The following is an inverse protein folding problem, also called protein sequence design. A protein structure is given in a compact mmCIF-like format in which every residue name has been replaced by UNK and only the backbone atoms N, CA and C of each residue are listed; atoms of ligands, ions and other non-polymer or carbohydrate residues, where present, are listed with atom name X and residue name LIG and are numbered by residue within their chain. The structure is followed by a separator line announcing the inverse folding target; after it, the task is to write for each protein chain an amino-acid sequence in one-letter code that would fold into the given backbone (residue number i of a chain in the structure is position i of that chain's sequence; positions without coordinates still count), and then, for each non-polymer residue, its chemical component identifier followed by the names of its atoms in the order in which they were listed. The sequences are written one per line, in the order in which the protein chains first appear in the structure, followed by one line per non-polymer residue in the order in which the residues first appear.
data_IF_188570444071
#
_entry.id   IF_188570444071
#
_cell.length_a   1.000
_cell.length_b   1.000
_cell.length_c   1.000
_cell.angle_alpha   90.00
_cell.angle_beta   90.00
_cell.angle_gamma   90.00
#
_symmetry.space_group_name_H-M   'P 1'
#
loop_
_entity.id
_entity.type
_entity.pdbx_description
1 polymer ?
#
# COMPACT_ATOMS: atom_id res chain seq x y z
N UNK A 1 -0.26 -2.72 2.17
CA UNK A 1 -1.34 -2.91 1.79
C UNK A 1 -2.10 -3.94 0.65
N UNK A 2 -1.27 -3.29 -0.66
CA UNK A 2 -1.83 -4.42 -2.17
C UNK A 2 -1.36 -6.33 -1.31
N UNK A 3 -0.10 -6.18 -1.01
CA UNK A 3 0.03 -7.46 -0.54
C UNK A 3 -0.37 -7.94 0.49
N UNK A 4 -0.87 -7.48 1.44
CA UNK A 4 -1.82 -8.58 2.87
C UNK A 4 -3.40 -8.97 1.80
N UNK A 5 -3.66 -7.75 1.08
CA UNK A 5 -5.14 -8.17 0.25
C UNK A 5 -4.70 -9.55 -0.82
N UNK A 6 -3.49 -9.40 -1.22
CA UNK A 6 -3.12 -10.80 -2.24
C UNK A 6 -3.32 -11.98 -1.54
N UNK A 7 -2.42 -11.99 -0.37
CA UNK A 7 -2.30 -12.76 0.43
C UNK A 7 -3.57 -13.22 1.11
N UNK A 8 -4.27 -11.94 1.37
CA UNK A 8 -5.71 -12.72 2.38
C UNK A 8 -6.77 -13.61 0.79
N UNK A 9 -6.23 -13.06 -0.30
CA UNK A 9 -7.38 -13.75 -1.11
C UNK A 9 -6.63 -14.81 -1.71
N UNK A 10 -5.08 -15.55 -1.83
CA UNK A 10 -4.56 -16.59 -2.12
C UNK A 10 -5.39 -17.40 -0.61
N UNK A 11 -5.15 -16.97 -0.02
CA UNK A 11 -5.74 -17.63 1.75
C UNK A 11 -6.92 -18.24 1.65
N UNK A 12 -8.23 -17.52 1.25
CA UNK A 12 -9.71 -17.88 1.09
C UNK A 12 -9.52 -18.51 0.22
N UNK A 13 -8.75 -18.68 -0.98
CA UNK A 13 -8.75 -19.71 -2.04
C UNK A 13 -8.61 -21.13 -1.39
N UNK A 14 -7.36 -20.97 -0.72
CA UNK A 14 -6.80 -22.52 -0.12
C UNK A 14 -7.94 -23.04 0.74
N UNK A 15 -8.84 -22.24 1.31
CA UNK A 15 -9.87 -22.75 2.07
C UNK A 15 -10.90 -23.47 1.65
N UNK A 16 -10.96 -22.82 0.22
CA UNK A 16 -11.94 -23.81 -0.36
C UNK A 16 -11.51 -25.57 -1.63
N UNK A 17 -10.19 -25.74 -1.10
CA UNK A 17 -9.40 -26.61 -1.61
C UNK A 17 -9.35 -27.82 -0.82
N UNK A 18 -8.97 -27.33 0.50
CA UNK A 18 -8.37 -28.45 1.58
C UNK A 18 -9.47 -29.05 2.61
N UNK A 19 -10.20 -28.40 2.53
CA UNK A 19 -12.19 -29.34 3.07
C UNK A 19 -11.76 -30.46 2.87
N UNK A 20 -10.94 -31.58 3.77
CA UNK A 20 -10.78 -32.69 2.96
C UNK A 20 -12.80 -33.19 3.01
N UNK A 21 -12.64 -33.73 1.34
CA UNK A 21 -13.83 -34.58 0.86
C UNK A 21 -13.94 -36.04 2.28
N UNK A 22 -15.09 -36.00 3.32
CA UNK A 22 -15.97 -36.79 3.68
C UNK A 22 -16.19 -37.89 2.41
N UNK A 23 -16.12 -38.60 2.82
CA UNK A 23 -16.89 -40.06 2.00
C UNK A 23 -18.27 -39.63 1.48
N UNK A 24 -18.58 -39.61 0.64
CA UNK A 24 -20.17 -38.88 0.20
C UNK A 24 -20.57 -37.50 0.61
N UNK A 25 -19.67 -36.33 0.40
CA UNK A 25 -21.16 -34.93 0.72
C UNK A 25 -21.72 -35.03 -0.45
N UNK A 26 -22.79 -35.54 0.29
CA UNK A 26 -24.31 -35.30 -0.46
C UNK A 26 -24.96 -34.08 -0.24
N UNK A 27 -24.77 -32.92 -1.05
CA UNK A 27 -25.50 -31.63 -0.83
C UNK A 27 -26.63 -31.47 -2.16
N UNK A 28 -27.51 -31.40 -0.92
CA UNK A 28 -28.78 -31.27 -1.21
C UNK A 28 -29.68 -29.86 -2.27
N UNK A 29 -27.99 -29.04 -2.36
CA UNK A 29 -28.88 -27.86 -3.30
C UNK A 29 -29.19 -26.92 -2.78
N UNK A 30 -29.74 -26.79 -1.42
CA UNK A 30 -30.24 -26.03 -0.61
C UNK A 30 -29.40 -25.54 0.62
N UNK A 31 -28.88 -23.92 0.11
CA UNK A 31 -27.96 -23.25 1.19
C UNK A 31 -28.48 -23.50 2.73
N UNK A 32 -29.12 -23.12 3.16
CA UNK A 32 -29.55 -23.19 4.69
C UNK A 32 -29.74 -24.69 5.21
N UNK A 33 -29.74 -25.60 4.12
CA UNK A 33 -29.86 -27.09 4.66
C UNK A 33 -28.37 -27.80 4.83
N UNK A 34 -27.78 -26.94 3.68
CA UNK A 34 -26.00 -27.43 3.06
C UNK A 34 -25.30 -26.62 4.37
N UNK A 35 -25.74 -25.87 4.53
CA UNK A 35 -24.76 -24.65 5.40
C UNK A 35 -25.26 -24.72 6.94
N UNK A 36 -26.48 -25.18 7.38
CA UNK A 36 -27.14 -24.80 8.87
C UNK A 36 -27.92 -26.00 9.60
N UNK A 37 -27.28 -27.11 8.37
CA UNK A 37 -27.87 -28.37 9.29
C UNK A 37 -29.01 -28.90 10.13
N UNK A 38 -29.88 -28.41 9.69
CA UNK A 38 -31.45 -28.30 10.39
C UNK A 38 -31.48 -29.64 9.76
N UNK A 39 -31.29 -31.05 10.97
CA UNK A 39 -31.62 -32.34 10.84
C UNK A 39 -31.81 -32.97 12.65
N UNK A 40 -32.81 -32.45 13.00
CA UNK A 40 -33.35 -33.44 13.90
C UNK A 40 -34.60 -32.97 14.57
N UNK A 41 -36.02 -32.63 14.38
CA UNK A 41 -37.04 -32.86 15.14
C UNK A 41 -38.34 -33.20 13.77
N UNK A 42 -38.66 -34.48 14.50
CA UNK A 42 -40.06 -34.96 13.84
C UNK A 42 -39.91 -35.96 12.98
N UNK A 43 -39.69 -37.16 13.51
CA UNK A 43 -40.52 -38.71 13.21
C UNK A 43 -40.70 -39.29 14.42
N UNK A 44 -41.45 -38.95 15.77
CA UNK A 44 -42.47 -39.72 16.45
C UNK A 44 -43.27 -40.36 15.78
N UNK A 45 -43.34 -42.18 15.01
CA UNK A 45 -44.43 -43.27 15.12
C UNK A 45 -43.95 -44.39 15.65
N UNK A 46 -44.63 -44.47 16.71
CA UNK A 46 -44.41 -45.89 17.52
C UNK A 46 -44.65 -47.18 17.19
N UNK A 47 -44.06 -48.25 17.43
CA UNK A 47 -44.76 -49.49 17.99
C UNK A 47 -43.83 -50.33 18.49
N UNK A 48 -44.02 -50.91 20.07
CA UNK A 48 -43.49 -52.12 20.07
C UNK A 48 -42.26 -52.64 21.26
N UNK A 49 -41.90 -53.38 21.68
CA UNK A 49 -41.69 -53.33 23.37
C UNK A 49 -40.51 -53.45 24.02
N UNK A 50 -40.27 -53.25 24.87
CA UNK A 50 -38.51 -53.06 26.15
C UNK A 50 -38.10 -54.52 25.64
N UNK A 51 -37.10 -54.60 25.38
CA UNK A 51 -36.15 -55.37 25.13
C UNK A 51 -34.72 -54.97 26.38
N UNK A 52 -34.30 -54.68 27.04
CA UNK A 52 -33.40 -54.15 27.77
C UNK A 52 -31.70 -54.92 27.34
N UNK A 53 -31.69 -53.75 26.27
CA UNK A 53 -30.26 -54.36 25.48
C UNK A 53 -29.80 -53.17 26.25
N UNK A 54 -28.77 -53.38 26.72
CA UNK A 54 -27.35 -52.56 27.14
C UNK A 54 -27.15 -51.77 26.28
N UNK A 55 -27.66 -50.42 26.29
CA UNK A 55 -26.74 -49.28 25.10
C UNK A 55 -25.06 -49.41 25.66
N UNK A 56 -24.55 -50.04 24.73
CA UNK A 56 -23.11 -49.56 24.53
C UNK A 56 -23.37 -48.04 23.87
N UNK A 57 -22.59 -47.80 25.04
CA UNK A 57 -22.73 -46.28 24.73
C UNK A 57 -21.31 -45.67 23.44
N UNK A 58 -21.89 -45.89 22.62
CA UNK A 58 -21.23 -45.86 21.19
C UNK A 58 -21.08 -44.12 21.21
N UNK A 59 -20.01 -43.50 21.76
CA UNK A 59 -19.63 -42.21 21.55
C UNK A 59 -20.29 -41.81 20.00
N UNK A 60 -21.45 -41.15 19.60
CA UNK A 60 -21.36 -40.62 18.55
C UNK A 60 -20.86 -39.08 18.87
N UNK A 61 -19.58 -39.28 17.74
CA UNK A 61 -18.63 -38.17 17.70
C UNK A 61 -19.67 -36.94 16.57
N UNK A 62 -20.20 -36.00 17.42
CA UNK A 62 -21.11 -35.27 17.03
C UNK A 62 -20.56 -34.54 16.11
N UNK A 63 -21.28 -34.14 14.71
CA UNK A 63 -20.06 -33.50 13.68
C UNK A 63 -19.79 -32.28 14.13
N UNK A 64 -18.63 -31.95 13.41
CA UNK A 64 -18.10 -30.85 14.33
C UNK A 64 -18.47 -29.31 13.65
N UNK A 65 -18.57 -28.10 13.53
CA UNK A 65 -19.18 -27.04 12.56
C UNK A 65 -18.24 -26.18 11.57
N UNK A 66 -18.10 -26.42 10.65
CA UNK A 66 -17.43 -26.01 9.46
C UNK A 66 -17.20 -24.56 9.96
N UNK A 67 -18.37 -23.84 10.42
CA UNK A 67 -18.26 -22.31 10.28
C UNK A 67 -17.70 -22.03 11.59
N UNK A 68 -17.67 -22.68 12.26
CA UNK A 68 -16.92 -23.12 14.19
C UNK A 68 -14.88 -22.74 13.90
N UNK A 69 -15.25 -23.99 12.79
CA UNK A 69 -13.64 -24.33 12.94
C UNK A 69 -12.83 -23.21 11.93
N UNK A 70 -13.74 -22.18 10.85
CA UNK A 70 -13.27 -21.32 10.16
C UNK A 70 -13.59 -19.86 11.38
N UNK A 71 -13.73 -19.89 11.70
CA UNK A 71 -14.26 -18.67 12.75
C UNK A 71 -12.70 -19.15 13.89
N UNK A 72 -12.63 -20.13 14.75
CA UNK A 72 -10.93 -20.41 15.16
C UNK A 72 -10.32 -20.05 14.87
N UNK A 73 -9.85 -20.31 13.35
CA UNK A 73 -9.13 -19.89 12.60
C UNK A 73 -8.85 -18.47 12.16
N UNK A 74 -9.76 -17.65 11.87
CA UNK A 74 -9.71 -16.35 12.15
C UNK A 74 -8.60 -15.75 13.53
N UNK A 75 -9.02 -16.23 14.52
CA UNK A 75 -8.88 -16.31 15.76
C UNK A 75 -7.09 -16.43 16.20
N UNK A 76 -7.09 -17.47 15.81
CA UNK A 76 -5.70 -18.24 15.71
C UNK A 76 -5.32 -18.96 14.71
N UNK A 77 -4.54 -18.97 14.27
CA UNK A 77 -4.06 -19.89 13.01
C UNK A 77 -3.94 -21.54 13.20
N UNK A 78 -4.23 -22.29 12.44
CA UNK A 78 -4.71 -23.59 11.68
C UNK A 78 -5.66 -24.14 13.61
N UNK A 79 -6.52 -22.59 14.49
CA UNK A 79 -7.52 -23.71 15.33
C UNK A 79 -8.24 -24.10 14.53
N UNK A 80 -8.97 -23.96 13.70
CA UNK A 80 -10.07 -24.56 13.00
C UNK A 80 -9.63 -26.45 12.86
N UNK A 81 -8.31 -26.68 12.63
CA UNK A 81 -8.19 -27.75 11.97
C UNK A 81 -7.83 -28.63 13.23
N UNK A 82 -7.60 -27.77 14.54
CA UNK A 82 -7.61 -28.59 16.17
C UNK A 82 -8.87 -28.50 16.20
N UNK A 83 -10.07 -28.29 16.03
CA UNK A 83 -11.45 -27.97 16.64
C UNK A 83 -12.02 -29.19 15.98
N UNK A 84 -11.46 -29.55 14.55
CA UNK A 84 -11.95 -30.34 14.15
C UNK A 84 -11.41 -32.01 13.54
N UNK A 85 -10.45 -32.05 14.55
CA UNK A 85 -9.70 -33.22 15.53
C UNK A 85 -8.30 -33.42 14.94
N UNK A 86 -7.93 -33.02 13.75
CA UNK A 86 -6.92 -32.86 13.00
C UNK A 86 -5.82 -31.93 13.79
N UNK A 87 -4.72 -32.16 14.81
CA UNK A 87 -3.99 -31.74 15.49
C UNK A 87 -2.86 -31.22 14.48
N UNK A 88 -2.22 -32.58 13.52
CA UNK A 88 -1.34 -32.19 12.63
C UNK A 88 -1.87 -31.61 11.44
N UNK A 89 -2.69 -31.25 11.03
CA UNK A 89 -3.05 -30.47 9.68
C UNK A 89 -3.36 -29.43 10.61
N UNK A 90 -3.42 -29.01 11.44
CA UNK A 90 -3.76 -27.76 12.02
C UNK A 90 -2.15 -27.04 13.31
N UNK A 91 -1.11 -27.77 13.23
CA UNK A 91 0.06 -27.86 13.57
C UNK A 91 0.67 -27.12 11.87
N UNK A 92 0.21 -27.62 10.93
CA UNK A 92 0.67 -27.79 9.85
C UNK A 92 0.48 -25.88 8.86
N UNK A 93 -0.93 -25.88 9.35
CA UNK A 93 -1.62 -24.87 8.95
C UNK A 93 -1.02 -23.62 9.77
N UNK A 94 -1.26 -23.83 11.15
CA UNK A 94 -0.02 -22.74 11.98
C UNK A 94 1.07 -22.14 11.33
N UNK A 95 1.78 -23.18 11.48
CA UNK A 95 3.11 -22.86 11.12
C UNK A 95 2.78 -22.47 9.41
N UNK A 96 2.66 -22.33 8.43
CA UNK A 96 2.59 -21.50 7.10
C UNK A 96 1.90 -20.60 7.27
N UNK A 97 0.78 -20.22 8.21
CA UNK A 97 0.12 -18.92 8.57
C UNK A 97 1.18 -18.23 9.23
N UNK A 98 0.92 -18.56 10.58
CA UNK A 98 2.84 -17.80 11.65
C UNK A 98 3.50 -17.16 10.48
N UNK A 99 4.11 -18.26 9.81
CA UNK A 99 5.39 -17.75 8.63
C UNK A 99 4.98 -16.74 7.76
N UNK A 100 3.48 -17.06 7.01
CA UNK A 100 3.21 -15.88 6.24
C UNK A 100 2.94 -14.48 6.50
N UNK A 101 2.38 -14.29 8.38
CA UNK A 101 2.25 -13.23 8.82
C UNK A 101 3.47 -12.49 9.32
N UNK A 102 4.07 -13.57 9.90
CA UNK A 102 5.79 -12.74 10.00
C UNK A 102 6.50 -12.50 9.22
N UNK A 103 6.60 -12.99 7.84
CA UNK A 103 7.15 -12.43 6.89
C UNK A 103 6.43 -11.25 6.15
N UNK A 104 5.23 -10.86 5.80
CA UNK A 104 4.31 -10.03 5.77
C UNK A 104 4.94 -8.70 6.52
N UNK A 105 4.63 -9.08 7.88
CA UNK A 105 5.11 -8.43 9.28
C UNK A 105 6.28 -7.52 8.49
N UNK A 106 7.66 -8.34 8.51
CA UNK A 106 8.64 -7.86 8.65
C UNK A 106 9.21 -6.90 7.04
N UNK A 107 8.61 -7.15 5.88
CA UNK A 107 8.54 -7.17 5.30
C UNK A 107 7.44 -5.64 4.88
N UNK A 108 6.61 -5.34 5.45
CA UNK A 108 5.62 -4.30 5.67
C UNK A 108 6.73 -2.90 6.28
N UNK A 109 7.50 -4.02 7.24
CA UNK A 109 8.40 -2.87 8.29
C UNK A 109 9.50 -2.42 7.79
N UNK A 110 10.17 -3.27 6.71
CA UNK A 110 11.12 -2.58 5.85
C UNK A 110 11.12 -2.05 4.52
N UNK A 111 9.08 -2.20 4.10
CA UNK A 111 9.16 -0.61 3.34
C UNK A 111 8.95 0.20 3.87
N UNK A 112 8.53 0.89 5.18
CA UNK A 112 7.94 1.73 5.88
C UNK A 112 9.68 2.60 6.51
N UNK A 113 10.57 1.55 6.83
CA UNK A 113 11.96 2.40 7.30
C UNK A 113 12.56 2.68 6.32
N UNK A 114 12.39 2.16 4.54
CA UNK A 114 13.26 2.64 3.42
C UNK A 114 12.24 3.67 3.15
N UNK A 115 10.86 4.00 3.13
CA UNK A 115 10.56 5.21 3.18
C UNK A 115 10.73 6.35 4.16
N UNK A 116 10.96 6.09 4.90
CA UNK A 116 11.69 7.01 5.87
C UNK A 116 12.86 7.70 5.88
N UNK A 117 13.61 6.51 5.40
CA UNK A 117 15.18 6.60 4.67
C UNK A 117 14.89 7.74 3.51
N UNK A 118 14.22 7.39 2.40
CA UNK A 118 14.43 8.33 1.56
C UNK A 118 13.72 9.77 1.59
N UNK A 119 12.44 10.02 2.38
CA UNK A 119 12.04 11.46 2.45
C UNK A 119 12.67 12.14 3.28
N UNK A 120 13.44 11.47 4.10
CA UNK A 120 14.26 12.08 5.10
C UNK A 120 15.59 12.63 4.18
N UNK A 121 16.03 12.04 3.66
CA UNK A 121 17.00 12.55 2.21
C UNK A 121 16.50 13.61 1.39
N UNK A 122 15.61 13.34 1.03
CA UNK A 122 14.78 14.70 0.93
C UNK A 122 14.36 15.94 1.12
N UNK A 123 14.58 15.56 2.48
CA UNK A 123 14.43 16.99 3.32
C UNK A 123 15.06 18.26 3.81
N UNK A 124 16.47 17.08 3.40
CA UNK A 124 17.61 17.36 4.07
C UNK A 124 18.05 18.40 2.56
N UNK A 125 18.09 17.28 1.25
CA UNK A 125 18.42 18.20 0.30
C UNK A 125 17.91 18.85 -0.70
N UNK A 126 16.24 18.49 -0.92
CA UNK A 126 15.62 19.00 -1.97
C UNK A 126 14.90 20.62 -1.36
N UNK A 127 14.27 21.27 -2.27
CA UNK A 127 14.00 22.49 -1.62
C UNK A 127 13.19 23.53 -2.58
N UNK A 128 11.98 23.34 -2.73
CA UNK A 128 10.93 23.82 -2.66
C UNK A 128 11.27 25.40 -3.37
N UNK A 129 11.60 25.85 -2.27
CA UNK A 129 11.67 27.46 -2.74
C UNK A 129 13.36 27.36 -3.66
N UNK A 130 14.56 26.66 -3.65
CA UNK A 130 15.45 26.88 -4.97
C UNK A 130 14.84 26.28 -6.00
N UNK A 131 13.98 25.40 -6.21
CA UNK A 131 12.99 25.03 -7.54
C UNK A 131 12.57 26.28 -7.99
N UNK A 132 11.51 26.43 -7.14
CA UNK A 132 10.40 27.91 -7.58
C UNK A 132 11.74 29.17 -7.69
N UNK A 133 12.86 29.45 -7.04
CA UNK A 133 13.31 30.60 -7.30
C UNK A 133 14.07 30.04 -8.99
N UNK A 134 14.72 28.62 -8.79
CA UNK A 134 15.25 28.78 -9.97
C UNK A 134 14.10 28.76 -11.78
N UNK A 135 12.88 28.66 -10.74
CA UNK A 135 11.73 28.64 -12.23
C UNK A 135 12.04 30.23 -12.95
N UNK A 136 11.88 31.45 -11.66
CA UNK A 136 11.57 32.89 -11.58
C UNK A 136 12.94 32.94 -12.33
N UNK A 137 14.02 32.39 -12.34
CA UNK A 137 15.55 32.72 -12.88
C UNK A 137 15.46 32.77 -14.36
N UNK A 138 14.63 31.60 -14.57
CA UNK A 138 14.50 31.07 -16.03
C UNK A 138 13.37 30.93 -16.82
N UNK A 139 12.60 31.73 -16.16
CA UNK A 139 11.39 31.91 -16.93
C UNK A 139 11.52 32.49 -18.47
N UNK A 140 12.68 33.17 -18.80
CA UNK A 140 12.76 33.88 -20.01
C UNK A 140 13.14 33.12 -20.94
N UNK A 141 13.37 31.41 -20.54
CA UNK A 141 13.74 30.47 -21.40
C UNK A 141 12.93 29.50 -21.61
N UNK A 142 11.87 28.83 -20.43
CA UNK A 142 11.22 28.49 -20.02
C UNK A 142 9.99 28.97 -20.72
N UNK A 143 9.28 30.00 -21.22
CA UNK A 143 8.23 30.45 -21.26
C UNK A 143 8.10 31.53 -22.49
N UNK A 144 8.99 31.74 -23.43
CA UNK A 144 9.42 32.22 -24.38
C UNK A 144 7.52 33.40 -24.99
N UNK A 145 6.65 32.36 -25.20
CA UNK A 145 5.49 32.75 -25.49
C UNK A 145 4.52 33.58 -25.14
N UNK A 146 4.26 33.06 -23.38
CA UNK A 146 4.10 34.18 -22.29
C UNK A 146 3.92 35.56 -22.47
N UNK A 147 2.72 36.04 -22.11
CA UNK A 147 2.73 37.23 -21.83
C UNK A 147 2.88 37.52 -20.38
N UNK A 148 4.31 37.23 -20.08
CA UNK A 148 5.16 37.61 -18.53
C UNK A 148 4.19 38.54 -17.75
N UNK A 149 3.63 38.21 -16.64
CA UNK A 149 3.45 38.65 -15.74
C UNK A 149 3.98 38.33 -14.55
N UNK A 150 4.94 39.40 -14.17
CA UNK A 150 5.86 38.76 -13.08
C UNK A 150 5.21 39.00 -11.54
N UNK A 151 4.09 39.52 -11.98
CA UNK A 151 3.43 39.63 -10.23
C UNK A 151 2.87 38.32 -9.84
N UNK A 152 3.06 37.27 -10.86
CA UNK A 152 2.61 36.01 -10.63
C UNK A 152 3.73 35.34 -10.10
N UNK A 153 4.45 35.72 -10.65
CA UNK A 153 6.15 35.14 -10.20
C UNK A 153 6.46 35.57 -8.76
N UNK A 154 6.56 36.54 -8.52
CA UNK A 154 6.82 37.27 -7.20
C UNK A 154 5.81 36.89 -5.67
N UNK A 155 4.26 36.33 -6.41
CA UNK A 155 3.19 35.89 -5.67
C UNK A 155 3.79 34.66 -5.34
N UNK A 156 4.62 34.24 -5.89
CA UNK A 156 5.06 32.62 -5.80
C UNK A 156 5.63 32.39 -4.08
N UNK A 157 5.94 33.54 -3.58
CA UNK A 157 6.82 33.96 -1.80
C UNK A 157 6.08 34.36 -0.67
N UNK A 158 5.82 34.10 0.27
CA UNK A 158 5.43 34.92 1.44
C UNK A 158 7.11 35.78 1.73
N UNK A 159 6.74 36.80 2.34
CA UNK A 159 7.80 37.60 3.01
C UNK A 159 8.35 36.85 4.65
N UNK A 160 8.85 35.86 4.03
CA UNK A 160 9.34 35.32 5.28
C UNK A 160 11.11 34.48 5.26
N UNK A 161 11.74 35.34 5.61
CA UNK A 161 13.49 35.10 5.31
C UNK A 161 14.03 34.31 6.31
N UNK A 162 13.11 33.80 7.56
CA UNK A 162 13.68 32.51 8.20
C UNK A 162 13.71 31.20 8.15
N UNK A 163 12.68 30.85 7.33
CA UNK A 163 12.32 29.50 6.90
C UNK A 163 12.51 29.35 5.35
N UNK A 164 13.05 29.87 5.05
CA UNK A 164 12.75 30.13 3.25
C UNK A 164 13.25 28.78 2.48
N UNK A 165 14.26 28.03 2.74
CA UNK A 165 15.05 26.73 2.28
C UNK A 165 14.90 25.49 2.60
N UNK A 166 13.97 25.83 4.36
CA UNK A 166 14.01 24.19 4.92
C UNK A 166 12.02 24.04 4.81
N UNK A 167 12.30 22.56 4.42
CA UNK A 167 10.51 21.98 4.95
C UNK A 167 10.56 22.51 5.76
N UNK A 168 8.77 23.04 6.01
CA UNK A 168 7.66 22.67 5.24
C UNK A 168 7.71 23.98 3.88
N UNK A 169 8.60 24.78 4.04
CA UNK A 169 8.72 25.64 3.11
C UNK A 169 7.95 26.76 3.51
N UNK A 170 7.66 26.99 4.46
CA UNK A 170 6.48 28.28 5.26
C UNK A 170 6.57 29.44 4.33
N UNK A 171 7.97 30.00 3.51
CA UNK A 171 7.93 30.92 2.46
C UNK A 171 7.29 30.27 1.25
N UNK A 172 6.78 29.58 1.21
CA UNK A 172 6.24 29.00 -0.18
C UNK A 172 4.44 29.12 -0.35
N UNK A 173 4.16 29.92 -1.71
CA UNK A 173 2.79 29.97 -1.42
C UNK A 173 2.75 28.81 -3.07
N UNK A 174 2.14 27.85 -2.33
CA UNK A 174 2.23 26.39 -2.48
C UNK A 174 0.98 26.76 -4.26
N UNK A 175 0.23 27.43 -4.45
CA UNK A 175 -0.90 27.46 -5.29
C UNK A 175 -0.35 28.36 -6.36
N UNK A 176 -0.21 29.25 -5.99
CA UNK A 176 0.57 30.29 -7.03
C UNK A 176 1.87 29.88 -7.35
N UNK A 177 2.90 29.08 -6.51
CA UNK A 177 3.92 27.83 -7.82
C UNK A 177 3.32 26.88 -8.27
N UNK A 178 1.92 26.35 -7.96
CA UNK A 178 1.61 25.18 -9.15
C UNK A 178 1.30 26.31 -10.28
N UNK A 179 0.44 27.67 -10.06
CA UNK A 179 0.14 28.25 -11.25
C UNK A 179 0.93 28.79 -12.25
N UNK A 180 1.90 28.99 -11.67
CA UNK A 180 3.56 28.87 -12.47
C UNK A 180 3.91 27.99 -13.05
N UNK A 181 3.98 26.94 -12.14
CA UNK A 181 4.38 26.15 -13.23
C UNK A 181 3.49 25.23 -14.26
N UNK A 182 1.89 25.53 -14.37
CA UNK A 182 0.95 25.40 -15.06
C UNK A 182 1.57 26.48 -16.43
N UNK A 183 1.18 27.55 -16.12
CA UNK A 183 2.05 28.75 -16.76
C UNK A 183 3.61 28.37 -17.64
N UNK A 184 3.96 27.82 -17.58
CA UNK A 184 5.68 27.40 -18.03
C UNK A 184 5.11 25.94 -18.98
N UNK A 185 4.32 25.16 -18.24
CA UNK A 185 4.03 24.02 -18.90
C UNK A 185 3.31 24.37 -20.58
N UNK A 186 2.75 25.45 -20.73
CA UNK A 186 1.88 25.82 -21.76
C UNK A 186 3.53 26.13 -22.70
N UNK A 187 4.62 26.91 -22.20
CA UNK A 187 5.81 26.68 -23.11
C UNK A 187 5.80 25.57 -23.88
N UNK A 188 5.72 25.73 -25.00
CA UNK A 188 6.00 24.67 -25.66
C UNK A 188 7.36 24.32 -26.10
N UNK A 189 7.96 23.04 -25.92
CA UNK A 189 9.77 22.95 -25.68
C UNK A 189 10.37 23.06 -24.50
N UNK A 190 9.80 23.42 -23.20
CA UNK A 190 10.55 23.28 -22.12
C UNK A 190 10.69 21.96 -20.89
N UNK A 191 10.44 20.97 -21.38
CA UNK A 191 9.98 19.58 -20.25
C UNK A 191 9.23 19.49 -19.40
N UNK A 192 8.03 20.92 -19.02
CA UNK A 192 8.07 20.83 -17.90
C UNK A 192 6.57 19.67 -17.98
N UNK A 193 5.80 18.40 -17.83
CA UNK A 193 5.17 17.75 -18.06
C UNK A 193 3.97 17.88 -17.01
N UNK A 194 4.22 17.91 -15.39
CA UNK A 194 3.56 17.66 -13.93
C UNK A 194 3.91 19.52 -13.18
N UNK A 195 2.94 18.95 -11.82
CA UNK A 195 3.03 19.71 -11.07
C UNK A 195 3.38 19.58 -9.72
N UNK A 196 4.50 20.44 -9.16
CA UNK A 196 4.48 19.68 -7.35
C UNK A 196 3.40 19.72 -6.56
N UNK A 197 3.21 18.88 -6.16
CA UNK A 197 2.11 18.31 -5.02
C UNK A 197 2.76 19.37 -3.83
N UNK A 198 1.75 19.52 -3.20
CA UNK A 198 2.10 19.93 -1.76
C UNK A 198 3.25 19.26 -0.96
N UNK A 199 4.45 19.73 0.03
CA UNK A 199 4.92 19.07 0.70
C UNK A 199 4.28 18.08 1.47
N UNK A 200 4.74 17.02 2.15
CA UNK A 200 4.74 15.85 3.00
C UNK A 200 3.54 14.64 2.30
N UNK A 201 3.10 14.88 0.53
CA UNK A 201 2.28 14.41 0.03
C UNK A 201 3.15 13.35 -0.60
N UNK A 202 2.75 12.04 -0.93
CA UNK A 202 3.25 10.77 -1.57
C UNK A 202 3.49 11.31 -3.02
N UNK A 203 2.94 11.80 -2.79
CA UNK A 203 2.89 12.13 -5.00
C UNK A 203 4.42 13.32 -5.25
N UNK A 204 4.47 14.18 -3.92
CA UNK A 204 5.51 15.10 -3.51
C UNK A 204 6.73 14.57 -3.79
N UNK A 205 7.23 13.42 -2.84
CA UNK A 205 8.31 12.51 -2.85
C UNK A 205 8.14 11.86 -4.14
N UNK A 206 7.36 11.31 -4.79
CA UNK A 206 7.08 10.70 -5.67
C UNK A 206 7.70 11.67 -7.36
N UNK A 207 7.33 12.64 -7.50
CA UNK A 207 8.03 13.46 -8.46
C UNK A 207 9.13 13.91 -8.44
N UNK A 208 9.66 14.22 -7.40
CA UNK A 208 10.80 15.08 -7.05
C UNK A 208 12.35 14.69 -7.35
N UNK A 209 11.81 12.87 -7.67
CA UNK A 209 13.11 12.31 -7.60
C UNK A 209 12.70 11.53 -8.87
N UNK A 210 11.44 11.30 -9.84
CA UNK A 210 11.36 10.91 -11.18
C UNK A 210 11.63 11.74 -12.25
N UNK A 211 11.45 12.98 -12.26
CA UNK A 211 10.89 13.60 -13.44
C UNK A 211 12.34 15.01 -13.00
N UNK A 212 13.35 14.80 -13.97
CA UNK A 212 14.30 15.86 -14.28
C UNK A 212 13.89 16.99 -14.34
N UNK A 213 12.42 17.53 -14.55
CA UNK A 213 12.12 19.00 -14.17
C UNK A 213 12.43 20.07 -13.03
N UNK A 214 12.13 18.38 -12.19
CA UNK A 214 12.42 18.92 -10.34
C UNK A 214 13.73 18.71 -10.09
N UNK A 215 15.05 18.62 -10.66
CA UNK A 215 16.26 18.44 -10.45
C UNK A 215 16.72 20.04 -9.87
N UNK A 216 16.70 21.27 -10.27
CA UNK A 216 16.84 22.16 -9.89
C UNK A 216 16.64 22.59 -8.46
N UNK A 217 15.77 21.77 -7.63
CA UNK A 217 15.69 21.84 -6.30
C UNK A 217 16.32 21.33 -5.41
N UNK A 218 17.61 20.29 -6.32
CA UNK A 218 18.06 19.73 -5.18
C UNK A 218 19.52 20.44 -4.97
N UNK A 219 20.26 20.64 -4.34
CA UNK A 219 21.03 21.55 -3.70
C UNK A 219 22.69 21.66 -4.53
N UNK A 220 22.82 20.33 -5.04
CA UNK A 220 23.80 19.87 -5.58
C UNK A 220 24.00 20.54 -7.67
N UNK A 221 22.64 20.69 -7.77
CA UNK A 221 22.27 20.97 -8.81
C UNK A 221 22.78 22.20 -9.50
N UNK A 222 23.42 22.28 -10.89
CA UNK A 222 23.52 23.51 -11.36
C UNK A 222 22.37 24.75 -11.42
N UNK A 223 22.58 25.64 -11.71
CA UNK A 223 21.34 27.00 -11.29
C UNK A 223 20.96 26.97 -12.74
N UNK A 224 22.27 26.91 -13.76
CA UNK A 224 21.94 28.07 -15.23
C UNK A 224 21.45 27.13 -16.68
N UNK A 225 21.04 25.71 -16.13
CA UNK A 225 20.85 24.64 -17.29
C UNK A 225 19.21 24.61 -17.64
N UNK A 226 18.80 24.45 -18.60
CA UNK A 226 17.24 24.70 -19.30
C UNK A 226 16.89 22.64 -18.25
N UNK A 227 15.43 22.86 -17.96
CA UNK A 227 15.18 20.77 -18.10
C UNK A 227 15.40 20.50 -18.80
N UNK A 228 15.04 20.74 -20.22
CA UNK A 228 15.72 19.78 -21.21
C UNK A 228 16.58 19.47 -20.80
N UNK A 229 17.89 20.29 -20.66
CA UNK A 229 19.42 20.11 -21.26
C UNK A 229 20.12 19.24 -19.78
N UNK A 230 18.99 19.35 -18.56
CA UNK A 230 20.09 18.19 -17.11
C UNK A 230 20.30 16.81 -17.36
N UNK A 231 21.29 17.12 -17.42
CA UNK A 231 21.61 15.61 -17.11
C UNK A 231 22.30 15.65 -16.01
N UNK A 232 21.17 14.64 -15.03
CA UNK A 232 22.15 14.54 -13.26
C UNK A 232 23.16 14.00 -13.62
N UNK A 233 24.43 14.18 -12.92
CA UNK A 233 25.22 12.95 -12.48
C UNK A 233 24.61 12.26 -11.98
N UNK A 234 25.06 10.56 -12.15
CA UNK A 234 25.40 8.93 -11.17
C UNK A 234 24.99 9.19 -10.07
N UNK A 235 26.08 10.25 -9.47
CA UNK A 235 26.36 10.74 -8.24
C UNK A 235 25.78 11.91 -7.38
N UNK A 236 25.15 12.58 -8.16
CA UNK A 236 24.07 13.92 -7.89
C UNK A 236 23.42 13.49 -6.97
N UNK A 237 22.59 13.92 -6.29
CA UNK A 237 21.42 13.88 -5.18
C UNK A 237 20.08 13.23 -5.60
N UNK A 238 19.48 14.00 -7.05
CA UNK A 238 19.21 13.40 -7.78
C UNK A 238 18.62 11.64 -7.86
N UNK A 239 20.03 11.29 -8.32
CA UNK A 239 19.91 10.14 -8.93
C UNK A 239 20.52 9.10 -7.48
N UNK A 240 21.43 9.70 -6.44
CA UNK A 240 20.67 8.83 -5.03
C UNK A 240 19.49 8.44 -4.48
N UNK A 241 18.94 9.61 -4.63
CA UNK A 241 17.55 9.88 -4.07
C UNK A 241 16.51 8.98 -4.88
N UNK A 242 16.36 9.11 -6.36
CA UNK A 242 16.04 7.97 -7.27
C UNK A 242 15.84 6.26 -6.88
N UNK A 243 17.65 6.22 -6.60
CA UNK A 243 17.93 4.66 -6.33
C UNK A 243 17.59 4.34 -4.84
N UNK A 244 17.37 5.53 -4.14
CA UNK A 244 16.64 4.71 -2.30
C UNK A 244 15.07 4.74 -2.76
N UNK A 245 14.14 5.56 -3.84
CA UNK A 245 13.29 5.33 -4.25
C UNK A 245 12.93 3.77 -4.95
N UNK A 246 13.51 3.48 -5.62
CA UNK A 246 13.77 2.11 -6.89
C UNK A 246 14.07 1.21 -5.59
N UNK A 247 14.61 0.82 -4.51
CA UNK A 247 15.13 0.29 -3.65
C UNK A 247 13.30 0.00 -2.86
N UNK A 248 13.15 0.89 -2.37
CA UNK A 248 11.79 1.13 -1.77
C UNK A 248 10.86 0.45 -2.19
N UNK A 249 10.70 0.67 -3.69
CA UNK A 249 9.47 -0.02 -4.56
C UNK A 249 9.78 -1.46 -4.79
N UNK A 250 10.66 -2.10 -4.61
CA UNK A 250 11.17 -3.62 -5.13
C UNK A 250 11.61 -4.19 -3.79
#
# INVERSE_FOLDING_TARGET
MKFIQILFTILLFTFLAVAGEPKELHLTGNPQVDLFSARDLRNVQASTPIAFQSDEMTTSSGKKSPWLAGAMSLVVPGAGEVYAGNYLKGAIFFGVEVGALVTAYLYDKKGDDQTALFESYANEHWSATRYAEWIESHIGMLNTEATWNSDVYNQSYYDDPANRHTPPFGSINWEKLQEVERDVAEGTTNGFTHTLPYYGQQQYYELIGKYVQFYAGWDDAAIEVKPSDFHPANDSRFKIYSRMRAEANN
#
